data_IF_780066391393
#
_entry.id   IF_780066391393
#
_cell.length_a   1.000
_cell.length_b   1.000
_cell.length_c   1.000
_cell.angle_alpha   90.00
_cell.angle_beta   90.00
_cell.angle_gamma   90.00
#
_symmetry.space_group_name_H-M   'P 1'
#
loop_
_entity.id
_entity.type
_entity.pdbx_description
1 polymer ?
#
# COMPACT_ATOMS: atom_id res chain seq x y z
N UNK A 1 -6.56 -25.32 -1.02
CA UNK A 1 -4.94 -25.25 -0.01
C UNK A 1 -4.36 -24.32 -0.01
N UNK A 2 -3.79 -24.30 1.18
CA UNK A 2 -2.62 -23.28 2.32
C UNK A 2 -1.85 -22.97 1.75
N UNK A 3 -1.49 -22.42 0.84
CA UNK A 3 0.36 -21.52 0.54
C UNK A 3 1.02 -21.65 1.83
N UNK A 4 2.02 -22.24 2.34
CA UNK A 4 2.85 -21.62 3.41
C UNK A 4 3.92 -21.08 3.26
N UNK A 5 4.03 -19.76 3.73
CA UNK A 5 5.33 -19.17 3.22
C UNK A 5 6.04 -18.66 4.50
N UNK A 6 7.51 -19.21 4.33
CA UNK A 6 8.58 -18.57 5.34
C UNK A 6 9.03 -17.27 5.21
N UNK A 7 8.88 -16.40 5.75
CA UNK A 7 9.13 -14.92 6.01
C UNK A 7 9.67 -14.57 7.07
N UNK A 8 10.46 -13.49 7.27
CA UNK A 8 10.96 -13.27 8.75
C UNK A 8 9.32 -12.30 9.01
N UNK A 9 9.75 -13.02 10.58
CA UNK A 9 8.91 -12.45 11.78
C UNK A 9 8.50 -10.80 11.01
N UNK A 10 9.32 -9.77 11.41
CA UNK A 10 9.56 -8.65 11.04
C UNK A 10 8.23 -8.32 9.69
N UNK A 11 8.23 -8.79 8.75
CA UNK A 11 7.45 -8.79 7.46
C UNK A 11 6.23 -9.18 7.23
N UNK A 12 5.93 -10.05 8.56
CA UNK A 12 4.58 -10.56 8.26
C UNK A 12 3.35 -9.43 9.18
N UNK A 13 3.56 -8.33 9.26
CA UNK A 13 2.84 -7.38 10.03
C UNK A 13 2.62 -6.22 8.59
N UNK A 14 3.48 -6.29 7.62
CA UNK A 14 3.43 -5.69 6.61
C UNK A 14 2.38 -6.27 5.64
N UNK A 15 2.77 -7.54 5.44
CA UNK A 15 2.37 -8.32 4.34
C UNK A 15 0.57 -8.61 4.89
N UNK A 16 0.48 -8.07 5.96
CA UNK A 16 -0.88 -8.79 6.26
C UNK A 16 -1.81 -7.31 6.03
N UNK A 17 -1.06 -6.36 6.87
CA UNK A 17 -1.81 -4.98 6.28
C UNK A 17 -2.06 -4.82 4.66
N UNK A 18 -1.03 -5.11 3.69
CA UNK A 18 -1.34 -5.16 2.48
C UNK A 18 -2.35 -6.24 1.79
N UNK A 19 -2.27 -7.60 2.41
CA UNK A 19 -3.23 -8.38 1.79
C UNK A 19 -4.17 -7.92 2.16
N UNK A 20 -5.24 -7.09 2.89
CA UNK A 20 -6.12 -6.44 3.93
C UNK A 20 -6.74 -5.55 2.28
N UNK A 21 -5.60 -4.91 1.71
CA UNK A 21 -6.17 -3.79 0.71
C UNK A 21 -6.90 -4.25 -0.23
N UNK A 22 -6.65 -5.29 -1.14
CA UNK A 22 -7.92 -5.84 -1.73
C UNK A 22 -8.90 -6.30 -1.36
N UNK A 23 -9.48 -6.12 -0.11
CA UNK A 23 -10.99 -5.93 0.96
C UNK A 23 -11.23 -4.44 0.84
N UNK A 24 -10.54 -3.61 0.33
CA UNK A 24 -10.53 -1.93 0.50
C UNK A 24 -10.59 -1.74 2.09
N UNK A 25 -10.17 -2.60 3.13
CA UNK A 25 -10.35 -2.42 4.58
C UNK A 25 -9.27 -2.74 5.16
N UNK A 26 -8.26 -1.71 6.29
CA UNK A 26 -7.54 -2.80 6.25
C UNK A 26 -7.73 -2.26 7.93
N UNK A 27 -8.05 -3.49 8.88
CA UNK A 27 -7.95 -3.24 10.26
C UNK A 27 -6.60 -3.05 10.80
N UNK A 28 -6.32 -2.19 11.54
CA UNK A 28 -4.85 -1.72 12.25
C UNK A 28 -4.55 -2.25 13.74
N UNK A 29 -5.67 -2.23 14.29
CA UNK A 29 -5.97 -3.02 16.02
C UNK A 29 -5.28 -4.22 15.76
N UNK A 30 -5.65 -5.60 14.86
CA UNK A 30 -4.68 -6.37 14.90
C UNK A 30 -3.88 -6.50 14.98
N UNK A 31 -2.80 -5.96 13.75
CA UNK A 31 -1.00 -5.38 13.45
C UNK A 31 -0.62 -5.13 14.76
N UNK A 32 -1.05 -4.01 15.82
CA UNK A 32 -0.86 -3.09 17.07
C UNK A 32 -0.97 -4.55 18.18
N UNK A 33 -1.94 -5.31 18.18
CA UNK A 33 -2.18 -6.11 19.14
C UNK A 33 -1.13 -7.47 19.38
N UNK A 34 -0.71 -7.87 18.03
CA UNK A 34 -0.13 -8.90 17.87
C UNK A 34 1.11 -8.76 17.41
N UNK A 35 1.81 -7.92 16.80
CA UNK A 35 3.04 -7.64 16.50
C UNK A 35 3.75 -6.21 16.77
N UNK A 36 2.71 -5.63 17.57
CA UNK A 36 3.52 -4.43 18.03
C UNK A 36 3.73 -3.51 17.20
N UNK A 37 3.18 -3.54 15.85
CA UNK A 37 3.46 -2.78 14.44
C UNK A 37 2.14 -1.64 14.46
N UNK A 38 2.89 -0.71 14.06
CA UNK A 38 2.07 1.14 13.74
C UNK A 38 1.84 0.74 12.70
N UNK A 39 0.53 0.56 11.81
CA UNK A 39 0.49 0.50 10.60
C UNK A 39 -0.04 2.16 10.35
N UNK A 40 -0.29 3.01 11.06
CA UNK A 40 -0.39 4.55 11.17
C UNK A 40 1.18 5.29 10.47
N UNK A 41 1.87 4.85 11.41
CA UNK A 41 3.18 5.40 11.14
C UNK A 41 4.12 4.70 10.18
N UNK A 42 4.18 3.35 9.93
CA UNK A 42 5.11 2.66 9.11
C UNK A 42 4.55 3.06 7.87
N UNK A 43 3.37 3.67 7.06
CA UNK A 43 2.94 4.01 6.23
C UNK A 43 3.04 5.38 5.92
N UNK A 44 3.06 6.01 6.60
CA UNK A 44 2.51 7.33 7.17
C UNK A 44 2.51 8.00 5.64
N UNK A 45 3.61 8.25 4.69
CA UNK A 45 3.54 8.75 3.66
C UNK A 45 2.61 8.56 2.46
N UNK A 46 2.85 7.07 2.26
CA UNK A 46 1.32 6.50 1.47
C UNK A 46 0.02 6.78 1.79
N UNK A 47 0.18 6.66 2.90
CA UNK A 47 -1.37 7.24 3.79
C UNK A 47 -1.63 8.74 3.37
N UNK A 48 -0.97 9.31 3.55
CA UNK A 48 -1.20 10.77 3.80
C UNK A 48 -0.82 11.57 2.60
N UNK A 49 -0.43 10.64 1.53
CA UNK A 49 -0.65 10.87 -0.03
C UNK A 49 -2.01 10.26 -0.91
N UNK A 50 -2.37 8.92 0.24
CA UNK A 50 -3.86 8.39 -0.57
C UNK A 50 -4.83 9.35 -0.10
N UNK A 51 -5.09 9.70 1.66
CA UNK A 51 -6.07 10.52 1.74
C UNK A 51 -5.91 11.82 0.31
N UNK A 52 -4.83 12.40 0.92
CA UNK A 52 -4.70 13.87 -0.45
C UNK A 52 -5.41 13.58 -1.47
N UNK A 53 -5.17 12.50 -2.27
CA UNK A 53 -5.61 11.82 -3.36
C UNK A 53 -7.04 11.46 -3.67
N UNK A 54 -7.75 11.57 -1.79
CA UNK A 54 -9.43 11.00 -2.17
C UNK A 54 -9.15 9.74 -2.51
N UNK A 55 -7.80 8.83 -2.20
CA UNK A 55 -8.26 7.37 -2.66
C UNK A 55 -8.30 6.75 -1.26
N UNK A 56 -8.24 7.14 0.12
CA UNK A 56 -8.27 6.64 1.37
C UNK A 56 -8.63 7.69 2.25
N UNK A 57 -9.13 6.72 3.58
CA UNK A 57 -9.78 7.54 4.40
C UNK A 57 -9.11 6.87 5.69
N UNK A 58 -8.84 7.69 6.73
CA UNK A 58 -8.09 6.84 7.73
C UNK A 58 -9.75 7.16 9.23
N UNK A 59 -9.58 6.66 9.79
CA UNK A 59 -10.82 6.23 10.68
C UNK A 59 -9.76 5.20 11.63
N UNK A 60 -10.47 5.79 13.24
CA UNK A 60 -9.49 5.21 14.53
C UNK A 60 -9.37 3.98 14.30
N UNK A 61 -9.82 2.85 14.32
CA UNK A 61 -8.88 1.51 14.01
C UNK A 61 -8.59 0.93 12.56
N UNK A 62 -9.55 1.84 11.89
CA UNK A 62 -9.54 1.13 10.15
C UNK A 62 -9.31 2.03 9.46
N UNK A 63 -8.34 1.85 8.32
CA UNK A 63 -8.19 2.57 6.84
C UNK A 63 -8.96 1.97 5.73
N UNK A 64 -9.92 2.86 5.20
CA UNK A 64 -10.87 2.66 4.26
C UNK A 64 -10.52 2.81 2.82
N UNK A 65 -10.48 2.24 1.56
CA UNK A 65 -10.11 2.22 0.29
C UNK A 65 -11.14 2.73 0.14
N UNK A 66 -11.33 4.02 -1.03
CA UNK A 66 -12.46 4.69 -1.93
C UNK A 66 -12.43 4.12 -3.17
N UNK A 67 -13.93 4.11 -3.79
CA UNK A 67 -13.55 3.48 -4.89
C UNK A 67 -12.65 3.63 -5.77
N UNK A 68 -12.37 4.89 -5.89
CA UNK A 68 -10.51 5.75 -6.59
C UNK A 68 -9.41 4.70 -6.30
N UNK A 69 -9.34 4.59 -5.08
CA UNK A 69 -7.96 3.89 -3.71
C UNK A 69 -8.34 2.15 -4.36
N UNK A 70 -9.82 1.64 -4.64
CA UNK A 70 -9.67 0.47 -5.23
C UNK A 70 -8.99 -0.06 -6.22
N UNK A 71 -9.80 1.48 -7.21
CA UNK A 71 -9.24 0.92 -8.54
C UNK A 71 -7.34 0.70 -8.65
N UNK A 72 -6.49 1.34 -7.71
CA UNK A 72 -5.03 1.37 -7.27
C UNK A 72 -4.47 0.49 -6.55
N UNK A 73 -5.69 -0.49 -5.97
CA UNK A 73 -5.45 -1.13 -4.79
C UNK A 73 -3.86 -2.10 -4.45
N UNK A 74 -3.45 -2.72 -5.93
CA UNK A 74 -2.33 -3.22 -5.92
C UNK A 74 -0.87 -2.01 -5.78
N UNK A 75 -1.17 -1.39 -6.60
CA UNK A 75 0.01 -0.03 -6.36
C UNK A 75 -0.16 0.08 -4.97
N UNK A 76 -1.29 1.03 -4.60
CA UNK A 76 -1.32 1.24 -2.82
C UNK A 76 -0.33 0.39 -2.49
N UNK A 77 -0.70 -0.71 -1.95
CA UNK A 77 0.18 -2.05 -1.03
C UNK A 77 1.48 -2.13 -1.61
N UNK A 78 1.82 -2.30 -3.19
CA UNK A 78 3.31 -2.40 -2.82
C UNK A 78 3.94 -1.25 -3.19
N UNK A 79 3.18 0.09 -2.96
CA UNK A 79 3.97 1.72 -2.54
C UNK A 79 3.97 1.49 -0.65
N UNK A 80 2.98 0.99 0.11
CA UNK A 80 2.81 0.70 1.48
C UNK A 80 4.41 -0.29 1.64
N UNK A 81 3.89 -1.64 1.45
CA UNK A 81 5.60 -2.70 1.27
C UNK A 81 6.72 -1.65 1.26
N UNK A 82 6.93 -1.19 0.06
CA UNK A 82 8.33 -0.28 -0.15
C UNK A 82 8.56 0.68 0.80
N UNK A 83 7.43 1.31 1.10
CA UNK A 83 7.89 2.14 2.80
C UNK A 83 8.38 1.52 3.67
N UNK A 84 7.77 0.48 4.32
CA UNK A 84 7.85 0.12 5.21
C UNK A 84 9.49 -0.83 5.39
N UNK A 85 9.36 -2.00 3.85
CA UNK A 85 10.47 -2.85 3.91
C UNK A 85 11.87 -2.38 3.67
N UNK A 86 12.18 -1.03 2.77
CA UNK A 86 12.87 -0.64 1.51
C UNK A 86 13.05 0.99 2.25
N UNK A 87 12.49 1.13 3.22
CA UNK A 87 12.33 2.78 3.41
C UNK A 87 12.21 3.67 2.18
N UNK A 88 11.61 3.42 1.80
CA UNK A 88 10.69 4.35 0.66
C UNK A 88 12.20 3.70 -0.73
N UNK A 89 13.15 3.18 -0.56
CA UNK A 89 14.03 3.06 -1.31
C UNK A 89 13.75 1.93 -2.22
N UNK A 90 12.52 2.09 -3.45
CA UNK A 90 12.29 0.74 -4.39
C UNK A 90 11.75 1.28 -5.67
N UNK A 91 12.16 0.02 -6.94
CA UNK A 91 11.72 0.54 -8.14
C UNK A 91 10.13 0.03 -8.05
N UNK A 92 9.10 0.30 -8.41
CA UNK A 92 7.63 -0.40 -8.94
C UNK A 92 7.36 -0.70 -10.01
N UNK A 93 8.01 -2.01 -10.07
CA UNK A 93 7.77 -2.46 -11.66
C UNK A 93 6.50 -3.26 -12.00
N UNK A 94 5.61 -3.03 -13.23
CA UNK A 94 4.54 -3.71 -13.39
C UNK A 94 4.81 -4.81 -14.19
N UNK A 95 4.44 -6.15 -14.22
CA UNK A 95 4.11 -7.49 -14.65
C UNK A 95 3.31 -7.50 -15.20
N UNK A 96 2.90 -6.65 -16.09
CA UNK A 96 1.83 -6.63 -17.19
C UNK A 96 1.89 -6.02 -18.45
N UNK A 97 0.88 -6.90 -19.53
CA UNK A 97 1.48 -6.51 -20.68
C UNK A 97 0.89 -5.17 -21.11
N UNK A 98 0.94 -4.58 -22.37
CA UNK A 98 1.51 -3.14 -22.88
C UNK A 98 -0.07 -2.87 -23.19
N UNK A 99 -1.23 -2.79 -22.89
CA UNK A 99 -2.46 -2.11 -22.44
C UNK A 99 -2.19 -1.74 -21.04
N UNK A 100 -1.55 -2.19 -19.92
CA UNK A 100 -1.53 -1.79 -18.38
C UNK A 100 -0.79 -0.89 -19.07
N UNK A 101 0.23 -0.86 -19.92
CA UNK A 101 1.62 0.32 -19.53
C UNK A 101 0.95 1.37 -20.39
N UNK A 102 -0.03 1.43 -20.58
CA UNK A 102 -0.86 3.06 -20.67
C UNK A 102 -1.59 3.27 -19.44
N UNK A 103 -2.08 2.81 -19.05
CA UNK A 103 -2.95 2.97 -17.02
C UNK A 103 -1.48 3.35 -16.60
N UNK A 104 -0.17 2.57 -16.69
CA UNK A 104 1.22 3.01 -16.13
C UNK A 104 1.98 4.00 -16.36
N UNK A 105 2.08 4.69 -17.95
CA UNK A 105 2.08 6.18 -18.10
C UNK A 105 1.35 7.11 -17.46
N UNK A 106 0.09 6.78 -17.50
CA UNK A 106 -0.54 8.14 -16.84
C UNK A 106 0.00 8.08 -15.21
N UNK A 107 -0.09 6.87 -14.50
CA UNK A 107 0.72 6.92 -13.23
C UNK A 107 1.88 7.03 -13.46
N UNK A 108 2.99 7.15 -14.25
CA UNK A 108 4.34 7.39 -14.07
C UNK A 108 4.79 8.86 -13.67
N UNK A 109 3.35 9.61 -14.81
CA UNK A 109 3.92 11.11 -15.07
C UNK A 109 2.71 11.44 -14.09
N UNK A 110 1.91 11.02 -13.47
CA UNK A 110 1.55 11.65 -11.84
C UNK A 110 2.38 11.50 -10.97
N UNK A 111 3.34 10.12 -10.82
CA UNK A 111 4.71 9.77 -10.11
C UNK A 111 5.63 11.35 -10.38
N UNK A 112 5.76 10.95 -11.27
CA UNK A 112 6.87 12.42 -11.97
C UNK A 112 6.96 13.45 -11.48
N UNK A 113 5.42 14.56 -12.41
CA UNK A 113 5.24 15.66 -11.96
C UNK A 113 4.64 16.27 -10.44
N UNK A 114 4.87 15.33 -9.57
CA UNK A 114 5.31 15.32 -8.36
C UNK A 114 6.07 15.46 -7.93
N UNK A 115 7.47 15.27 -8.41
CA UNK A 115 8.70 15.59 -7.75
C UNK A 115 9.82 16.60 -8.38
N UNK A 116 8.79 17.33 -9.02
CA UNK A 116 9.12 18.86 -9.31
C UNK A 116 8.52 19.88 -8.68
N UNK A 117 8.08 19.60 -7.30
CA UNK A 117 7.91 20.54 -7.09
C UNK A 117 8.59 20.37 -5.25
#
# INVERSE_FOLDING_TARGET
MGSVFSVPANVIPVLWCVSQIQYGRIDIETPRRRWDFEPLEAFATTIERCVDSEEMIVRKNVIELTTKGMFWANTIGAEMAVECLYNGRGELVSLEDKPSKIAKEIMLDKIRSRKDI
#
